data_IF_611652779674
#
_entry.id   IF_611652779674
#
_cell.length_a   1.000
_cell.length_b   1.000
_cell.length_c   1.000
_cell.angle_alpha   90.00
_cell.angle_beta   90.00
_cell.angle_gamma   90.00
#
_symmetry.space_group_name_H-M   'P 1'
#
loop_
_entity.id
_entity.type
_entity.pdbx_description
1 polymer ?
2 non-polymer ?
3 non-polymer ?
4 non-polymer ?
5 water ?
#
# COMPACT_ATOMS: atom_id res chain seq x y z
N UNK A 2 22.20 -10.27 14.02
CA UNK A 2 20.92 -10.51 14.74
C UNK A 2 19.77 -10.56 13.76
N UNK A 3 18.61 -11.02 14.24
CA UNK A 3 17.43 -11.10 13.38
C UNK A 3 17.01 -9.68 12.99
N UNK A 4 17.16 -8.74 13.90
CA UNK A 4 16.81 -7.35 13.62
C UNK A 4 17.62 -6.84 12.44
N UNK A 5 18.91 -7.21 12.41
CA UNK A 5 19.79 -6.80 11.32
C UNK A 5 19.36 -7.42 9.99
N UNK A 6 18.97 -8.69 10.03
CA UNK A 6 18.55 -9.40 8.82
C UNK A 6 17.25 -8.84 8.25
N UNK A 7 16.31 -8.53 9.14
CA UNK A 7 15.03 -7.99 8.73
C UNK A 7 15.19 -6.61 8.10
N UNK A 8 16.01 -5.77 8.73
CA UNK A 8 16.26 -4.43 8.22
C UNK A 8 16.84 -4.52 6.82
N UNK A 9 17.74 -5.48 6.61
CA UNK A 9 18.37 -5.67 5.32
C UNK A 9 17.37 -6.14 4.27
N UNK A 10 16.53 -7.10 4.64
CA UNK A 10 15.53 -7.65 3.74
C UNK A 10 14.49 -6.63 3.30
N UNK A 11 14.13 -5.71 4.20
CA UNK A 11 13.13 -4.70 3.88
C UNK A 11 13.74 -3.41 3.33
N UNK A 12 15.07 -3.30 3.39
CA UNK A 12 15.75 -2.13 2.88
C UNK A 12 15.54 -0.85 3.68
N UNK A 13 15.25 -0.98 4.97
CA UNK A 13 15.02 0.18 5.82
C UNK A 13 16.30 0.86 6.29
N UNK A 14 16.23 2.17 6.50
CA UNK A 14 17.37 2.96 6.95
C UNK A 14 16.99 3.76 8.20
N UNK A 15 17.97 4.05 9.08
CA UNK A 15 17.76 4.81 10.31
C UNK A 15 17.23 6.21 10.08
N UNK A 16 17.67 6.84 9.00
CA UNK A 16 17.22 8.18 8.66
C UNK A 16 17.25 8.36 7.16
N UNK A 17 16.31 9.14 6.65
CA UNK A 17 16.24 9.40 5.21
C UNK A 17 16.11 10.88 4.94
N UNK A 18 16.40 11.24 3.69
CA UNK A 18 16.32 12.61 3.20
C UNK A 18 14.99 12.63 2.45
N UNK A 19 14.01 13.37 2.99
CA UNK A 19 12.67 13.42 2.39
C UNK A 19 12.60 13.70 0.89
N UNK A 20 13.16 14.82 0.45
CA UNK A 20 13.13 15.16 -0.97
C UNK A 20 13.86 14.14 -1.84
N UNK A 21 14.96 13.62 -1.34
CA UNK A 21 15.73 12.62 -2.09
C UNK A 21 14.89 11.36 -2.29
N UNK A 22 14.13 10.97 -1.27
CA UNK A 22 13.32 9.77 -1.38
C UNK A 22 12.12 10.00 -2.29
N UNK A 23 11.62 11.24 -2.30
CA UNK A 23 10.51 11.59 -3.17
C UNK A 23 10.97 11.40 -4.61
N UNK A 24 12.17 11.91 -4.92
CA UNK A 24 12.69 11.77 -6.26
C UNK A 24 13.01 10.31 -6.61
N UNK A 25 13.48 9.54 -5.64
CA UNK A 25 13.78 8.14 -5.91
C UNK A 25 12.52 7.39 -6.34
N UNK A 26 11.41 7.65 -5.66
CA UNK A 26 10.15 6.99 -6.00
C UNK A 26 9.58 7.48 -7.32
N UNK A 27 9.62 8.79 -7.55
CA UNK A 27 9.09 9.34 -8.79
C UNK A 27 9.90 8.86 -9.99
N UNK A 28 11.23 8.90 -9.88
CA UNK A 28 12.09 8.47 -10.98
C UNK A 28 11.91 6.98 -11.27
N UNK A 29 11.60 6.23 -10.23
CA UNK A 29 11.35 4.79 -10.34
C UNK A 29 10.13 4.58 -11.23
N UNK A 30 9.03 5.25 -10.89
CA UNK A 30 7.80 5.13 -11.66
C UNK A 30 7.99 5.56 -13.11
N UNK A 31 8.72 6.66 -13.31
CA UNK A 31 8.97 7.16 -14.66
C UNK A 31 9.81 6.19 -15.49
N UNK A 32 10.84 5.62 -14.88
CA UNK A 32 11.69 4.67 -15.58
C UNK A 32 10.94 3.42 -16.00
N UNK A 33 10.06 2.95 -15.13
CA UNK A 33 9.28 1.75 -15.44
C UNK A 33 8.38 2.00 -16.65
N UNK A 34 7.69 3.15 -16.66
CA UNK A 34 6.81 3.48 -17.75
C UNK A 34 7.54 3.69 -19.08
N UNK A 35 8.79 4.15 -19.02
CA UNK A 35 9.53 4.36 -20.26
C UNK A 35 10.08 3.04 -20.78
N UNK A 36 10.19 2.06 -19.89
CA UNK A 36 10.69 0.74 -20.26
C UNK A 36 9.58 -0.13 -20.84
N UNK A 37 8.34 0.12 -20.41
CA UNK A 37 7.17 -0.61 -20.87
C UNK A 37 6.19 0.43 -21.40
N UNK A 38 6.44 0.96 -22.62
CA UNK A 38 5.62 1.97 -23.28
C UNK A 38 4.15 1.66 -23.51
N UNK A 39 3.75 0.39 -23.39
CA UNK A 39 2.34 0.05 -23.60
C UNK A 39 1.50 0.46 -22.40
N UNK A 40 2.17 0.74 -21.27
CA UNK A 40 1.46 1.16 -20.06
C UNK A 40 1.12 2.63 -20.21
N UNK A 41 -0.17 2.93 -20.15
CA UNK A 41 -0.63 4.30 -20.30
C UNK A 41 -1.23 4.88 -19.03
N UNK A 42 -1.49 4.02 -18.04
CA UNK A 42 -2.11 4.50 -16.81
C UNK A 42 -1.56 3.87 -15.53
N UNK A 43 -1.61 4.65 -14.45
CA UNK A 43 -1.22 4.18 -13.13
C UNK A 43 -2.54 4.17 -12.36
N UNK A 44 -2.87 3.03 -11.77
CA UNK A 44 -4.13 2.87 -11.03
C UNK A 44 -3.85 2.70 -9.53
N UNK A 45 -4.54 3.48 -8.70
CA UNK A 45 -4.35 3.41 -7.27
C UNK A 45 -5.62 3.69 -6.48
N UNK A 46 -5.90 2.84 -5.50
CA UNK A 46 -7.07 3.06 -4.67
C UNK A 46 -6.75 4.10 -3.61
N UNK A 47 -7.60 5.12 -3.50
CA UNK A 47 -7.41 6.18 -2.52
C UNK A 47 -8.39 6.01 -1.36
N UNK A 48 -7.86 5.92 -0.15
CA UNK A 48 -8.69 5.70 1.03
C UNK A 48 -8.80 6.88 1.97
N UNK A 49 -8.00 7.92 1.74
CA UNK A 49 -8.03 9.08 2.60
C UNK A 49 -7.02 8.94 3.73
N UNK A 50 -6.28 7.84 3.72
CA UNK A 50 -5.28 7.60 4.73
C UNK A 50 -3.89 8.03 4.28
N UNK A 51 -2.96 8.02 5.21
CA UNK A 51 -1.58 8.43 4.94
C UNK A 51 -0.90 7.79 3.74
N UNK A 52 -0.81 6.46 3.75
CA UNK A 52 -0.11 5.75 2.68
C UNK A 52 -0.62 5.98 1.26
N UNK A 53 -1.92 5.90 1.05
CA UNK A 53 -2.46 6.09 -0.30
C UNK A 53 -2.39 7.56 -0.74
N UNK A 54 -2.43 8.48 0.22
CA UNK A 54 -2.34 9.90 -0.11
C UNK A 54 -0.92 10.17 -0.62
N UNK A 55 0.07 9.61 0.07
CA UNK A 55 1.46 9.77 -0.32
C UNK A 55 1.72 9.14 -1.69
N UNK A 56 1.34 7.87 -1.84
CA UNK A 56 1.55 7.16 -3.10
C UNK A 56 0.85 7.87 -4.24
N UNK A 57 -0.36 8.37 -3.98
CA UNK A 57 -1.13 9.07 -4.99
C UNK A 57 -0.43 10.31 -5.51
N UNK A 58 0.12 11.11 -4.59
CA UNK A 58 0.82 12.32 -5.00
C UNK A 58 2.03 11.98 -5.85
N UNK A 59 2.78 10.95 -5.44
CA UNK A 59 3.97 10.55 -6.20
C UNK A 59 3.58 10.06 -7.60
N UNK A 60 2.47 9.35 -7.71
CA UNK A 60 2.01 8.87 -9.00
C UNK A 60 1.65 10.01 -9.94
N UNK A 61 0.92 10.99 -9.43
CA UNK A 61 0.53 12.13 -10.26
C UNK A 61 1.76 12.91 -10.70
N UNK A 62 2.72 13.08 -9.80
CA UNK A 62 3.94 13.81 -10.15
C UNK A 62 4.68 13.08 -11.27
N UNK A 63 4.74 11.76 -11.17
CA UNK A 63 5.42 10.96 -12.18
C UNK A 63 4.77 11.15 -13.55
N UNK A 64 3.44 11.08 -13.59
CA UNK A 64 2.74 11.25 -14.85
C UNK A 64 2.88 12.69 -15.37
N UNK A 65 2.75 13.66 -14.48
CA UNK A 65 2.89 15.06 -14.87
C UNK A 65 4.22 15.29 -15.58
N UNK A 66 5.29 14.77 -15.00
CA UNK A 66 6.62 14.93 -15.57
C UNK A 66 6.80 14.19 -16.89
N UNK A 67 6.28 12.97 -16.97
CA UNK A 67 6.40 12.19 -18.19
C UNK A 67 5.67 12.85 -19.37
N UNK A 68 4.52 13.45 -19.10
CA UNK A 68 3.76 14.12 -20.16
C UNK A 68 4.54 15.29 -20.74
N UNK A 69 5.10 16.12 -19.88
CA UNK A 69 5.86 17.28 -20.30
C UNK A 69 7.12 16.88 -21.05
N UNK A 70 7.76 15.80 -20.59
CA UNK A 70 9.00 15.32 -21.18
C UNK A 70 8.84 14.59 -22.52
N UNK A 71 7.78 13.81 -22.67
CA UNK A 71 7.56 13.05 -23.88
C UNK A 71 6.50 13.64 -24.80
N UNK A 72 5.60 14.43 -24.22
CA UNK A 72 4.54 15.04 -24.99
C UNK A 72 3.38 14.09 -25.20
N UNK A 73 3.48 12.90 -24.61
CA UNK A 73 2.43 11.88 -24.73
C UNK A 73 1.25 12.26 -23.84
N UNK A 74 0.17 12.72 -24.47
CA UNK A 74 -1.03 13.13 -23.73
C UNK A 74 -1.93 11.99 -23.27
N UNK A 75 -1.69 10.78 -23.76
CA UNK A 75 -2.53 9.65 -23.38
C UNK A 75 -2.24 9.09 -21.99
N UNK A 76 -1.10 9.46 -21.42
CA UNK A 76 -0.74 8.99 -20.09
C UNK A 76 -1.62 9.64 -19.03
N UNK A 77 -2.02 8.87 -18.02
CA UNK A 77 -2.82 9.45 -16.96
C UNK A 77 -2.81 8.64 -15.67
N UNK A 78 -3.06 9.34 -14.57
CA UNK A 78 -3.13 8.72 -13.25
C UNK A 78 -4.60 8.58 -12.90
N UNK A 79 -5.01 7.35 -12.58
CA UNK A 79 -6.39 7.10 -12.21
C UNK A 79 -6.53 6.78 -10.74
N UNK A 80 -7.15 7.69 -10.00
CA UNK A 80 -7.39 7.49 -8.58
C UNK A 80 -8.72 6.76 -8.48
N UNK A 81 -8.79 5.73 -7.64
CA UNK A 81 -10.03 4.98 -7.52
C UNK A 81 -10.57 4.99 -6.09
N UNK A 82 -11.80 5.47 -5.94
CA UNK A 82 -12.46 5.48 -4.64
C UNK A 82 -13.23 4.18 -4.58
N UNK A 83 -13.04 3.40 -3.53
CA UNK A 83 -13.70 2.09 -3.39
C UNK A 83 -14.42 1.97 -2.05
N UNK A 84 -15.44 2.81 -1.83
CA UNK A 84 -16.17 2.73 -0.56
C UNK A 84 -17.06 1.49 -0.44
N UNK A 85 -17.26 1.06 0.80
CA UNK A 85 -18.13 -0.06 1.10
C UNK A 85 -19.38 0.63 1.62
N UNK A 86 -20.36 0.86 0.76
CA UNK A 86 -21.56 1.56 1.18
C UNK A 86 -21.17 3.02 1.34
N UNK A 87 -21.37 3.57 2.53
CA UNK A 87 -21.00 4.97 2.79
C UNK A 87 -19.77 4.99 3.70
N UNK A 88 -18.64 5.46 3.17
CA UNK A 88 -17.41 5.51 3.95
C UNK A 88 -17.44 6.65 4.97
N UNK A 89 -16.99 6.36 6.18
CA UNK A 89 -16.97 7.33 7.27
C UNK A 89 -16.18 8.60 6.98
N UNK A 90 -14.86 8.45 6.81
CA UNK A 90 -14.00 9.60 6.55
C UNK A 90 -14.02 10.04 5.09
N UNK A 91 -15.22 10.24 4.55
CA UNK A 91 -15.36 10.66 3.16
C UNK A 91 -14.78 12.05 2.90
N UNK A 92 -14.94 12.96 3.86
CA UNK A 92 -14.43 14.32 3.70
C UNK A 92 -12.91 14.30 3.60
N UNK A 93 -12.27 13.37 4.32
CA UNK A 93 -10.81 13.25 4.27
C UNK A 93 -10.41 12.81 2.87
N UNK A 94 -11.22 11.95 2.26
CA UNK A 94 -10.93 11.47 0.92
C UNK A 94 -11.00 12.65 -0.06
N UNK A 95 -11.97 13.54 0.15
CA UNK A 95 -12.13 14.70 -0.71
C UNK A 95 -10.92 15.61 -0.58
N UNK A 96 -10.45 15.79 0.65
CA UNK A 96 -9.29 16.63 0.90
C UNK A 96 -8.04 16.01 0.27
N UNK A 97 -7.95 14.68 0.32
CA UNK A 97 -6.81 13.98 -0.26
C UNK A 97 -6.79 14.18 -1.77
N UNK A 98 -7.97 14.10 -2.39
CA UNK A 98 -8.08 14.29 -3.83
C UNK A 98 -7.68 15.71 -4.21
N UNK A 99 -8.09 16.69 -3.40
CA UNK A 99 -7.77 18.08 -3.67
C UNK A 99 -6.26 18.31 -3.60
N UNK A 100 -5.59 17.55 -2.73
CA UNK A 100 -4.15 17.65 -2.56
C UNK A 100 -3.39 16.99 -3.72
N UNK A 101 -3.88 15.83 -4.14
CA UNK A 101 -3.25 15.08 -5.22
C UNK A 101 -3.53 15.67 -6.60
N UNK A 102 -4.74 16.17 -6.79
CA UNK A 102 -5.15 16.72 -8.08
C UNK A 102 -4.97 15.67 -9.17
N UNK A 103 -5.64 14.52 -9.02
CA UNK A 103 -5.55 13.42 -9.98
C UNK A 103 -6.20 13.74 -11.32
N UNK A 104 -5.66 13.14 -12.39
CA UNK A 104 -6.19 13.35 -13.73
C UNK A 104 -7.63 12.84 -13.82
N UNK A 105 -7.87 11.72 -13.15
CA UNK A 105 -9.19 11.09 -13.20
C UNK A 105 -9.49 10.39 -11.88
N UNK A 106 -10.76 10.44 -11.49
CA UNK A 106 -11.19 9.78 -10.25
C UNK A 106 -12.43 8.96 -10.55
N UNK A 107 -12.33 7.66 -10.35
CA UNK A 107 -13.46 6.76 -10.56
C UNK A 107 -13.93 6.28 -9.20
N UNK A 108 -15.25 6.21 -9.02
CA UNK A 108 -15.80 5.76 -7.75
C UNK A 108 -16.57 4.46 -7.98
N UNK A 109 -16.12 3.40 -7.33
CA UNK A 109 -16.75 2.09 -7.46
C UNK A 109 -17.17 1.59 -6.08
N UNK A 110 -18.47 1.45 -5.88
CA UNK A 110 -18.95 0.97 -4.58
C UNK A 110 -18.93 -0.56 -4.59
N UNK A 111 -18.09 -1.12 -3.72
CA UNK A 111 -17.92 -2.57 -3.65
C UNK A 111 -18.93 -3.35 -2.81
N UNK A 112 -19.85 -2.64 -2.16
CA UNK A 112 -20.83 -3.29 -1.30
C UNK A 112 -21.66 -4.36 -1.98
N UNK A 113 -22.21 -4.05 -3.15
CA UNK A 113 -23.03 -5.02 -3.86
C UNK A 113 -22.34 -6.34 -4.14
N UNK A 114 -21.10 -6.26 -4.60
CA UNK A 114 -20.32 -7.46 -4.91
C UNK A 114 -19.96 -8.27 -3.67
N UNK A 115 -19.61 -7.59 -2.58
CA UNK A 115 -19.27 -8.28 -1.35
C UNK A 115 -20.48 -9.02 -0.80
N UNK A 116 -21.63 -8.37 -0.81
CA UNK A 116 -22.85 -9.01 -0.32
C UNK A 116 -23.21 -10.22 -1.18
N UNK A 117 -22.99 -10.10 -2.49
CA UNK A 117 -23.28 -11.21 -3.39
C UNK A 117 -22.37 -12.40 -3.10
N UNK A 118 -21.08 -12.12 -2.89
CA UNK A 118 -20.14 -13.19 -2.60
C UNK A 118 -20.53 -13.88 -1.30
N UNK A 119 -20.94 -13.09 -0.32
CA UNK A 119 -21.33 -13.66 0.95
C UNK A 119 -22.59 -14.51 0.87
N UNK A 120 -23.52 -14.09 0.02
CA UNK A 120 -24.75 -14.84 -0.14
C UNK A 120 -24.47 -16.21 -0.75
N UNK A 121 -23.58 -16.23 -1.75
CA UNK A 121 -23.23 -17.48 -2.42
C UNK A 121 -22.56 -18.44 -1.43
N UNK A 122 -21.70 -17.90 -0.57
CA UNK A 122 -21.01 -18.72 0.42
C UNK A 122 -21.97 -19.22 1.49
N UNK A 123 -22.91 -18.36 1.88
CA UNK A 123 -23.89 -18.72 2.90
C UNK A 123 -24.75 -19.89 2.44
N UNK A 124 -25.19 -19.84 1.18
CA UNK A 124 -26.02 -20.91 0.66
C UNK A 124 -25.28 -22.24 0.60
N UNK A 125 -23.96 -22.19 0.49
CA UNK A 125 -23.14 -23.39 0.44
C UNK A 125 -22.86 -23.92 1.85
N UNK A 126 -23.06 -23.07 2.86
CA UNK A 126 -22.83 -23.48 4.23
C UNK A 126 -21.72 -22.73 4.96
N UNK A 127 -21.19 -21.69 4.34
CA UNK A 127 -20.11 -20.93 4.95
C UNK A 127 -20.53 -19.51 5.34
N UNK A 128 -20.49 -19.24 6.63
CA UNK A 128 -20.81 -17.91 7.17
C UNK A 128 -19.48 -17.28 7.54
N UNK A 129 -19.29 -16.01 7.19
CA UNK A 129 -18.02 -15.34 7.47
C UNK A 129 -17.96 -14.56 8.78
N UNK A 130 -16.77 -14.53 9.37
CA UNK A 130 -16.53 -13.78 10.60
C UNK A 130 -16.20 -12.36 10.13
N UNK A 131 -16.25 -11.39 11.04
CA UNK A 131 -15.95 -10.02 10.66
C UNK A 131 -14.53 -9.87 10.10
N UNK A 132 -13.60 -10.61 10.67
CA UNK A 132 -12.21 -10.55 10.23
C UNK A 132 -12.09 -11.01 8.77
N UNK A 133 -12.69 -12.17 8.47
CA UNK A 133 -12.65 -12.71 7.12
C UNK A 133 -13.39 -11.80 6.13
N UNK A 134 -14.49 -11.20 6.58
CA UNK A 134 -15.24 -10.30 5.70
C UNK A 134 -14.34 -9.12 5.34
N UNK A 135 -13.50 -8.71 6.27
CA UNK A 135 -12.59 -7.61 6.03
C UNK A 135 -11.62 -7.93 4.91
N UNK A 136 -11.10 -9.14 4.90
CA UNK A 136 -10.16 -9.57 3.86
C UNK A 136 -10.88 -9.67 2.52
N UNK A 137 -12.14 -10.10 2.57
CA UNK A 137 -12.94 -10.23 1.38
C UNK A 137 -13.10 -8.86 0.73
N UNK A 138 -13.32 -7.83 1.55
CA UNK A 138 -13.46 -6.47 1.03
C UNK A 138 -12.15 -6.05 0.37
N UNK A 139 -11.02 -6.38 1.01
CA UNK A 139 -9.73 -6.01 0.45
C UNK A 139 -9.50 -6.70 -0.89
N UNK A 140 -9.99 -7.93 -1.03
CA UNK A 140 -9.82 -8.66 -2.28
C UNK A 140 -10.77 -8.15 -3.37
N UNK A 141 -11.93 -7.64 -2.99
CA UNK A 141 -12.84 -7.11 -4.00
C UNK A 141 -12.23 -5.80 -4.53
N UNK A 142 -11.52 -5.07 -3.67
CA UNK A 142 -10.89 -3.82 -4.09
C UNK A 142 -9.77 -4.13 -5.07
N UNK A 143 -9.07 -5.24 -4.84
CA UNK A 143 -7.99 -5.65 -5.73
C UNK A 143 -8.61 -5.96 -7.08
N UNK A 144 -9.71 -6.73 -7.06
CA UNK A 144 -10.40 -7.10 -8.28
C UNK A 144 -10.82 -5.89 -9.12
N UNK A 145 -11.42 -4.91 -8.47
CA UNK A 145 -11.88 -3.71 -9.15
C UNK A 145 -10.72 -2.97 -9.81
N UNK A 146 -9.62 -2.84 -9.09
CA UNK A 146 -8.47 -2.12 -9.63
C UNK A 146 -7.84 -2.84 -10.82
N UNK A 147 -7.79 -4.17 -10.78
CA UNK A 147 -7.21 -4.91 -11.91
C UNK A 147 -8.12 -4.88 -13.13
N UNK A 148 -9.43 -4.81 -12.92
CA UNK A 148 -10.34 -4.73 -14.06
C UNK A 148 -10.17 -3.37 -14.70
N UNK A 149 -9.96 -2.35 -13.88
CA UNK A 149 -9.76 -1.00 -14.40
C UNK A 149 -8.43 -0.94 -15.16
N UNK A 150 -7.37 -1.50 -14.59
CA UNK A 150 -6.07 -1.51 -15.25
C UNK A 150 -6.15 -2.28 -16.55
N UNK A 151 -6.94 -3.35 -16.56
CA UNK A 151 -7.07 -4.16 -17.74
C UNK A 151 -7.72 -3.43 -18.91
N UNK A 152 -8.63 -2.52 -18.61
CA UNK A 152 -9.32 -1.77 -19.65
C UNK A 152 -8.66 -0.44 -20.02
N UNK A 153 -7.68 -0.02 -19.22
CA UNK A 153 -6.99 1.25 -19.47
C UNK A 153 -5.49 1.11 -19.75
N UNK A 154 -5.04 -0.11 -20.06
CA UNK A 154 -3.63 -0.36 -20.33
C UNK A 154 -2.78 0.14 -19.16
N UNK A 155 -3.19 -0.17 -17.93
CA UNK A 155 -2.42 0.30 -16.80
C UNK A 155 -1.84 -0.76 -15.88
N UNK A 156 -1.19 -0.30 -14.82
CA UNK A 156 -0.63 -1.19 -13.80
C UNK A 156 -1.18 -0.70 -12.47
N UNK A 157 -1.28 -1.62 -11.51
CA UNK A 157 -1.81 -1.29 -10.20
C UNK A 157 -0.70 -0.96 -9.20
N UNK A 158 -0.77 0.24 -8.65
CA UNK A 158 0.23 0.71 -7.69
C UNK A 158 -0.16 0.32 -6.28
N UNK A 159 0.83 -0.16 -5.50
CA UNK A 159 0.57 -0.58 -4.13
C UNK A 159 1.15 0.41 -3.13
N UNK A 160 0.65 0.36 -1.90
CA UNK A 160 1.13 1.27 -0.85
C UNK A 160 1.97 0.58 0.22
N UNK A 161 2.30 -0.69 0.00
CA UNK A 161 3.10 -1.44 0.96
C UNK A 161 4.44 -0.76 1.28
N UNK A 162 4.77 -0.71 2.57
CA UNK A 162 6.02 -0.11 3.02
C UNK A 162 6.60 -0.97 4.15
N UNK A 163 7.81 -0.64 4.60
CA UNK A 163 8.47 -1.43 5.64
C UNK A 163 7.70 -1.66 6.94
N UNK A 164 6.96 -0.66 7.39
CA UNK A 164 6.22 -0.77 8.64
C UNK A 164 5.03 -1.73 8.55
N UNK A 165 4.59 -2.01 7.34
CA UNK A 165 3.48 -2.94 7.14
C UNK A 165 4.00 -4.30 6.71
N UNK A 166 5.07 -4.29 5.92
CA UNK A 166 5.67 -5.54 5.44
C UNK A 166 6.25 -6.38 6.58
N UNK A 167 6.86 -5.73 7.56
CA UNK A 167 7.49 -6.44 8.66
C UNK A 167 6.53 -7.30 9.49
N UNK A 168 5.28 -6.86 9.61
CA UNK A 168 4.30 -7.62 10.38
C UNK A 168 3.33 -8.37 9.48
N UNK A 169 3.48 -8.19 8.18
CA UNK A 169 2.59 -8.86 7.23
C UNK A 169 1.18 -8.35 7.42
N UNK A 170 1.07 -7.08 7.81
CA UNK A 170 -0.22 -6.46 8.05
C UNK A 170 -0.90 -5.97 6.78
N UNK A 171 -1.26 -6.92 5.93
CA UNK A 171 -1.96 -6.65 4.68
C UNK A 171 -2.65 -7.94 4.29
N UNK A 172 -3.69 -7.82 3.48
CA UNK A 172 -4.42 -9.00 3.03
C UNK A 172 -3.74 -9.67 1.85
N UNK A 173 -3.45 -10.96 2.01
CA UNK A 173 -2.80 -11.73 0.96
C UNK A 173 -3.69 -11.70 -0.29
N UNK A 174 -3.14 -11.20 -1.39
CA UNK A 174 -3.85 -11.06 -2.65
C UNK A 174 -5.01 -10.08 -2.53
N UNK A 175 -4.91 -9.23 -1.51
CA UNK A 175 -5.90 -8.18 -1.27
C UNK A 175 -5.17 -6.89 -1.58
N UNK A 176 -4.93 -6.06 -0.56
CA UNK A 176 -4.20 -4.84 -0.81
C UNK A 176 -2.73 -5.20 -1.06
N UNK A 177 -2.40 -6.46 -0.82
CA UNK A 177 -1.05 -6.95 -1.06
C UNK A 177 -0.88 -7.38 -2.52
N UNK A 178 -1.99 -7.47 -3.24
CA UNK A 178 -1.95 -7.87 -4.65
C UNK A 178 -1.83 -6.66 -5.55
N UNK A 179 -0.59 -6.26 -5.85
CA UNK A 179 -0.36 -5.10 -6.71
C UNK A 179 0.76 -5.38 -7.69
N UNK A 180 1.05 -4.41 -8.57
CA UNK A 180 2.10 -4.58 -9.57
C UNK A 180 3.43 -3.91 -9.22
N UNK A 181 3.35 -2.68 -8.71
CA UNK A 181 4.54 -1.92 -8.38
C UNK A 181 4.31 -1.13 -7.09
N UNK A 182 5.28 -1.22 -6.16
CA UNK A 182 5.19 -0.58 -4.85
C UNK A 182 6.28 0.47 -4.62
N UNK A 183 5.99 1.74 -4.95
CA UNK A 183 6.98 2.82 -4.78
C UNK A 183 7.34 3.27 -3.36
N UNK A 184 6.60 2.81 -2.35
CA UNK A 184 6.91 3.20 -0.98
C UNK A 184 7.74 2.17 -0.23
N UNK A 185 7.89 0.98 -0.82
CA UNK A 185 8.65 -0.09 -0.18
C UNK A 185 10.05 0.41 0.21
N UNK A 186 10.37 0.24 1.50
CA UNK A 186 11.63 0.61 2.14
C UNK A 186 11.43 1.63 3.28
N UNK A 187 10.37 2.44 3.18
CA UNK A 187 10.07 3.47 4.17
C UNK A 187 9.28 2.97 5.38
N UNK A 188 9.56 3.53 6.56
CA UNK A 188 8.80 3.13 7.75
C UNK A 188 7.65 4.13 7.90
N UNK A 189 6.82 3.99 8.93
CA UNK A 189 5.67 4.86 9.08
C UNK A 189 5.96 6.36 9.28
N UNK A 190 6.82 6.69 10.24
CA UNK A 190 7.11 8.09 10.48
C UNK A 190 7.84 8.73 9.28
N UNK A 191 8.61 7.94 8.55
CA UNK A 191 9.32 8.47 7.39
C UNK A 191 8.32 8.85 6.31
N UNK A 192 7.21 8.11 6.25
CA UNK A 192 6.19 8.43 5.27
C UNK A 192 5.61 9.80 5.59
N UNK A 193 5.46 10.09 6.87
CA UNK A 193 4.93 11.39 7.30
C UNK A 193 5.91 12.48 6.91
N UNK A 194 7.20 12.16 6.97
CA UNK A 194 8.25 13.10 6.62
C UNK A 194 8.12 13.50 5.15
N UNK A 195 7.84 12.54 4.28
CA UNK A 195 7.67 12.84 2.87
C UNK A 195 6.43 13.69 2.63
N UNK A 196 5.36 13.41 3.37
CA UNK A 196 4.13 14.19 3.21
C UNK A 196 4.34 15.63 3.69
N UNK A 197 5.09 15.80 4.76
CA UNK A 197 5.35 17.14 5.27
C UNK A 197 6.13 17.93 4.22
N UNK A 198 7.08 17.26 3.57
CA UNK A 198 7.89 17.89 2.54
C UNK A 198 7.07 18.27 1.32
N UNK A 199 5.94 17.57 1.12
CA UNK A 199 5.06 17.84 -0.01
C UNK A 199 3.98 18.85 0.37
N UNK A 200 4.05 19.34 1.61
CA UNK A 200 3.10 20.33 2.11
C UNK A 200 1.68 19.76 2.22
N UNK A 201 1.58 18.48 2.54
CA UNK A 201 0.28 17.82 2.68
C UNK A 201 -0.41 18.33 3.95
N UNK A 202 -1.73 18.59 3.87
CA UNK A 202 -2.45 19.07 5.05
C UNK A 202 -2.22 18.11 6.22
N UNK A 203 -1.83 18.66 7.36
CA UNK A 203 -1.54 17.86 8.54
C UNK A 203 -2.60 16.84 8.94
N UNK A 204 -3.88 17.23 8.88
CA UNK A 204 -4.94 16.31 9.29
C UNK A 204 -5.05 15.05 8.45
N UNK A 205 -4.39 15.02 7.29
CA UNK A 205 -4.45 13.84 6.43
C UNK A 205 -3.49 12.73 6.85
N UNK A 206 -2.55 13.04 7.75
CA UNK A 206 -1.61 12.04 8.21
C UNK A 206 -1.32 12.18 9.71
N UNK A 207 -1.94 13.19 10.33
CA UNK A 207 -1.74 13.43 11.74
C UNK A 207 -2.56 12.46 12.59
N UNK A 208 -1.97 11.30 12.88
CA UNK A 208 -2.63 10.28 13.70
C UNK A 208 -3.84 9.64 13.04
N UNK A 209 -4.10 8.39 13.39
CA UNK A 209 -5.23 7.63 12.86
C UNK A 209 -6.22 7.33 13.97
N UNK A 223 -4.68 -0.48 14.05
CA UNK A 223 -3.60 -1.46 13.72
C UNK A 223 -2.85 -1.88 14.99
N UNK A 224 -2.43 -0.90 15.77
CA UNK A 224 -1.69 -1.14 17.01
C UNK A 224 -2.43 -2.04 17.99
N UNK A 225 -3.73 -2.20 17.80
CA UNK A 225 -4.54 -3.04 18.68
C UNK A 225 -4.28 -4.52 18.45
N UNK A 226 -4.35 -4.95 17.19
CA UNK A 226 -4.13 -6.34 16.85
C UNK A 226 -2.66 -6.75 16.92
N UNK A 227 -1.76 -5.80 16.67
CA UNK A 227 -0.34 -6.07 16.68
C UNK A 227 0.29 -6.33 18.04
N UNK A 228 -0.12 -5.58 19.06
CA UNK A 228 0.46 -5.77 20.38
C UNK A 228 1.68 -4.88 20.57
N UNK A 229 1.93 -4.03 19.57
CA UNK A 229 3.04 -3.09 19.57
C UNK A 229 2.55 -1.84 18.83
N UNK A 230 3.16 -0.70 19.12
CA UNK A 230 2.76 0.55 18.47
C UNK A 230 3.60 0.80 17.23
N UNK A 231 3.17 1.74 16.39
CA UNK A 231 3.94 2.05 15.20
C UNK A 231 5.29 2.63 15.58
N UNK A 232 5.36 3.32 16.73
CA UNK A 232 6.64 3.86 17.15
C UNK A 232 7.60 2.73 17.51
N UNK A 233 7.06 1.63 18.06
CA UNK A 233 7.92 0.49 18.39
C UNK A 233 8.45 -0.11 17.09
N UNK A 234 7.56 -0.26 16.12
CA UNK A 234 7.92 -0.82 14.82
C UNK A 234 8.93 0.05 14.10
N UNK A 235 8.67 1.36 14.06
CA UNK A 235 9.59 2.26 13.38
C UNK A 235 10.96 2.28 14.05
N UNK A 236 10.97 2.31 15.38
CA UNK A 236 12.24 2.29 16.11
C UNK A 236 13.01 1.02 15.78
N UNK A 237 12.31 -0.10 15.76
CA UNK A 237 12.94 -1.37 15.45
C UNK A 237 13.57 -1.34 14.05
N UNK A 238 12.81 -0.82 13.08
CA UNK A 238 13.27 -0.74 11.70
C UNK A 238 14.45 0.23 11.52
N UNK A 239 14.59 1.17 12.45
CA UNK A 239 15.67 2.14 12.40
C UNK A 239 16.92 1.62 13.11
N UNK A 240 16.86 0.37 13.55
CA UNK A 240 17.98 -0.27 14.23
C UNK A 240 18.17 0.13 15.68
N UNK A 241 17.13 0.70 16.29
CA UNK A 241 17.21 1.12 17.68
C UNK A 241 17.04 -0.03 18.67
N UNK A 242 17.50 0.21 19.89
CA UNK A 242 17.42 -0.77 20.96
C UNK A 242 16.08 -0.63 21.65
N UNK A 243 15.20 -1.60 21.44
CA UNK A 243 13.86 -1.59 22.04
C UNK A 243 13.79 -2.69 23.09
N UNK A 244 12.77 -2.63 23.97
CA UNK A 244 12.64 -3.66 25.01
C UNK A 244 12.61 -5.04 24.35
N UNK A 245 13.28 -6.02 24.96
CA UNK A 245 13.32 -7.37 24.41
C UNK A 245 11.96 -7.98 24.12
N UNK A 246 10.98 -7.74 24.99
CA UNK A 246 9.65 -8.30 24.78
C UNK A 246 9.03 -7.73 23.51
N UNK A 247 9.33 -6.46 23.24
CA UNK A 247 8.81 -5.79 22.05
C UNK A 247 9.46 -6.36 20.80
N UNK A 248 10.77 -6.56 20.86
CA UNK A 248 11.50 -7.13 19.74
C UNK A 248 10.99 -8.53 19.42
N UNK A 249 10.75 -9.33 20.45
CA UNK A 249 10.26 -10.69 20.22
C UNK A 249 8.88 -10.72 19.57
N UNK A 250 8.03 -9.78 19.93
CA UNK A 250 6.69 -9.71 19.36
C UNK A 250 6.76 -9.39 17.87
N UNK A 251 7.58 -8.40 17.52
CA UNK A 251 7.75 -8.00 16.13
C UNK A 251 8.32 -9.15 15.31
N UNK A 252 9.35 -9.80 15.86
CA UNK A 252 9.99 -10.90 15.18
C UNK A 252 9.06 -12.10 15.01
N UNK A 253 8.15 -12.30 15.97
CA UNK A 253 7.21 -13.40 15.87
C UNK A 253 6.29 -13.16 14.68
N UNK A 254 5.81 -11.92 14.55
CA UNK A 254 4.93 -11.55 13.44
C UNK A 254 5.63 -11.74 12.10
N UNK A 255 6.89 -11.33 12.04
CA UNK A 255 7.68 -11.44 10.82
C UNK A 255 7.80 -12.89 10.36
N UNK A 256 8.24 -13.76 11.26
CA UNK A 256 8.42 -15.17 10.94
C UNK A 256 7.11 -15.85 10.56
N UNK A 257 6.04 -15.51 11.27
CA UNK A 257 4.73 -16.08 11.01
C UNK A 257 4.15 -15.71 9.64
N UNK A 258 4.53 -14.55 9.13
CA UNK A 258 3.99 -14.07 7.85
C UNK A 258 4.90 -14.12 6.63
N UNK A 259 5.98 -14.91 6.71
CA UNK A 259 6.89 -14.99 5.57
C UNK A 259 6.17 -15.45 4.30
N UNK A 260 5.13 -16.27 4.46
CA UNK A 260 4.39 -16.74 3.28
C UNK A 260 3.73 -15.61 2.49
N UNK A 261 3.49 -14.48 3.14
CA UNK A 261 2.85 -13.34 2.48
C UNK A 261 3.83 -12.52 1.64
N UNK A 262 5.12 -12.67 1.90
CA UNK A 262 6.15 -11.91 1.18
C UNK A 262 6.92 -12.73 0.14
N UNK A 263 6.41 -13.92 -0.18
CA UNK A 263 7.04 -14.81 -1.14
C UNK A 263 5.99 -15.41 -2.07
N UNK A 264 6.40 -15.91 -3.24
CA UNK A 264 5.45 -16.51 -4.17
C UNK A 264 4.96 -17.82 -3.56
N UNK A 265 3.91 -18.43 -4.15
CA UNK A 265 3.37 -19.70 -3.64
C UNK A 265 4.47 -20.73 -3.37
N UNK A 266 4.31 -21.50 -2.29
CA UNK A 266 5.29 -22.50 -1.88
C UNK A 266 5.32 -23.74 -2.78
N UNK A 267 6.54 -24.17 -3.12
CA UNK A 267 6.73 -25.35 -3.98
C UNK A 267 7.65 -26.35 -3.29
N UNK A 268 7.81 -27.52 -3.90
CA UNK A 268 8.67 -28.56 -3.32
C UNK A 268 10.12 -28.11 -3.21
N UNK A 269 10.48 -27.04 -3.89
CA UNK A 269 11.86 -26.55 -3.86
C UNK A 269 12.17 -25.58 -2.72
N UNK A 270 11.13 -25.07 -2.06
CA UNK A 270 11.33 -24.13 -0.97
C UNK A 270 11.73 -24.81 0.33
N UNK A 271 12.52 -24.12 1.14
CA UNK A 271 12.95 -24.68 2.42
C UNK A 271 12.94 -23.64 3.54
N UNK A 272 12.50 -22.43 3.24
CA UNK A 272 12.47 -21.39 4.28
C UNK A 272 11.54 -21.76 5.42
N UNK A 273 10.44 -22.45 5.10
CA UNK A 273 9.47 -22.85 6.10
C UNK A 273 9.93 -24.02 6.97
N UNK A 274 11.09 -24.59 6.64
CA UNK A 274 11.62 -25.71 7.39
C UNK A 274 12.54 -25.26 8.52
N UNK A 275 12.76 -23.95 8.61
CA UNK A 275 13.62 -23.38 9.64
C UNK A 275 12.79 -22.63 10.69
#
# INVERSE_FOLDING_TARGET
MTLQQQIIKALGAKPQINAEEEIRRSVDFLKSYLQTYPFIKSLVLGISGGQDSTLAGKLCQMAINELRLETGNESLQFIAVRLPYGVQADEQDCQDAIAFIQPDRVLTVNIKGAVLASEQALREAGIELSDFVRGNEKARERMKAQYSIAGMTSGVVVGTDHAAEAITGFFTKYGDGGTDINPLYRLNKRQGKQLLAALACPEHLYKKAPTADLEDDRPSLPDEVALGVTYDNIDDYLEGKNVPQQVARTIENWYLKTEHKRRPPITVFDDFWKK
#
